data_IF_445075054327
#
_entry.id   IF_445075054327
#
_cell.length_a   1.000
_cell.length_b   1.000
_cell.length_c   1.000
_cell.angle_alpha   90.00
_cell.angle_beta   90.00
_cell.angle_gamma   90.00
#
_symmetry.space_group_name_H-M   'P 1'
#
loop_
_entity.id
_entity.type
_entity.pdbx_description
1 polymer ?
#
# COMPACT_ATOMS: atom_id res chain seq x y z
N UNK A 1 -20.44 -6.72 -33.37
CA UNK A 1 -19.74 -7.13 -33.00
C UNK A 1 -19.03 -6.44 -31.23
N UNK A 2 -19.89 -6.78 -30.62
CA UNK A 2 -19.68 -6.59 -29.24
C UNK A 2 -18.07 -6.55 -28.33
N UNK A 3 -17.86 -5.50 -28.74
CA UNK A 3 -16.75 -5.39 -27.55
C UNK A 3 -16.48 -6.39 -26.24
N UNK A 4 -15.82 -7.17 -25.95
CA UNK A 4 -16.21 -7.48 -24.65
C UNK A 4 -15.82 -6.84 -23.48
N UNK A 5 -15.66 -5.43 -23.03
CA UNK A 5 -15.21 -4.95 -22.16
C UNK A 5 -14.81 -6.00 -20.91
N UNK A 6 -13.19 -5.89 -20.93
CA UNK A 6 -12.86 -6.85 -19.66
C UNK A 6 -12.74 -5.53 -18.57
N UNK A 7 -13.67 -6.01 -17.88
CA UNK A 7 -13.84 -5.42 -16.63
C UNK A 7 -12.87 -5.30 -15.66
N UNK A 8 -11.68 -4.15 -15.48
CA UNK A 8 -10.32 -4.42 -14.77
C UNK A 8 -10.81 -3.65 -13.94
N UNK A 9 -10.98 -4.65 -12.94
CA UNK A 9 -10.21 -4.61 -11.14
C UNK A 9 -9.02 -5.34 -10.87
N UNK A 10 -8.33 -4.32 -10.43
CA UNK A 10 -7.19 -4.47 -10.10
C UNK A 10 -6.57 -4.09 -8.20
N UNK A 11 -5.89 -5.50 -8.00
CA UNK A 11 -5.20 -5.62 -6.73
C UNK A 11 -3.99 -5.43 -6.95
N UNK A 12 -3.23 -4.88 -5.87
CA UNK A 12 -1.73 -4.54 -5.65
C UNK A 12 -1.51 -4.73 -3.81
N UNK A 13 -0.71 -5.22 -3.95
CA UNK A 13 -0.30 -5.39 -2.63
C UNK A 13 1.36 -5.11 -2.53
N UNK A 14 1.65 -4.16 -1.53
CA UNK A 14 3.08 -3.94 -0.94
C UNK A 14 3.67 -4.75 0.00
N UNK A 15 4.93 -5.21 0.17
CA UNK A 15 5.64 -5.37 1.43
C UNK A 15 6.87 -4.36 1.58
N UNK A 16 6.78 -4.25 2.93
CA UNK A 16 8.04 -3.29 3.40
C UNK A 16 8.56 -4.08 3.65
N UNK A 17 10.23 -3.88 4.11
CA UNK A 17 10.91 -4.33 4.16
C UNK A 17 11.88 -2.90 4.84
N UNK A 18 12.36 -3.30 6.04
CA UNK A 18 13.37 -2.61 6.83
C UNK A 18 14.65 -2.86 7.59
N UNK A 19 15.16 -2.15 8.38
CA UNK A 19 16.49 -2.39 8.92
C UNK A 19 16.56 -2.48 10.68
N UNK A 20 16.38 -3.92 10.93
CA UNK A 20 16.75 -4.79 12.44
C UNK A 20 17.78 -4.58 12.84
N UNK A 21 17.96 -4.45 14.22
CA UNK A 21 18.92 -4.80 14.89
C UNK A 21 18.52 -4.80 16.73
N UNK A 22 19.41 -5.15 17.57
CA UNK A 22 19.74 -5.34 18.65
C UNK A 22 19.04 -3.71 19.25
N UNK A 23 19.70 -2.90 18.82
CA UNK A 23 19.82 -1.50 19.66
C UNK A 23 18.36 -1.12 18.94
N UNK A 24 17.89 -1.40 18.01
CA UNK A 24 16.40 -0.39 17.59
C UNK A 24 16.44 -1.47 15.88
N UNK A 25 15.40 -0.29 15.65
CA UNK A 25 14.76 -1.14 13.90
C UNK A 25 13.84 0.47 13.53
N UNK A 26 14.17 0.22 11.91
CA UNK A 26 13.42 1.36 11.31
C UNK A 26 12.83 0.40 10.01
N UNK A 27 11.68 0.97 9.29
CA UNK A 27 10.77 0.61 8.65
C UNK A 27 9.98 1.54 8.13
N UNK A 28 10.20 1.59 6.45
CA UNK A 28 9.42 2.89 5.93
C UNK A 28 8.05 2.11 5.26
N UNK A 29 7.06 2.28 5.56
CA UNK A 29 5.90 1.80 5.45
C UNK A 29 4.47 2.57 4.73
N UNK A 30 3.42 1.97 4.38
CA UNK A 30 2.24 2.69 4.50
C UNK A 30 1.21 2.44 5.71
N UNK A 31 2.00 1.86 6.36
CA UNK A 31 1.63 1.78 7.81
C UNK A 31 2.43 2.28 9.38
N UNK A 32 1.39 3.31 9.84
CA UNK A 32 2.09 3.64 11.14
C UNK A 32 1.70 2.78 12.38
N UNK A 33 2.76 2.09 12.60
CA UNK A 33 2.24 1.27 14.39
C UNK A 33 3.13 2.23 15.54
N UNK A 34 2.07 2.17 16.42
CA UNK A 34 2.31 3.11 17.69
C UNK A 34 2.22 1.91 18.75
N UNK A 35 3.15 1.73 19.59
CA UNK A 35 2.58 1.29 21.33
C UNK A 35 1.84 2.64 21.71
N UNK A 36 0.77 1.73 22.57
CA UNK A 36 0.36 2.59 23.63
C UNK A 36 0.09 1.97 24.76
N UNK A 37 0.35 2.86 25.89
CA UNK A 37 0.62 2.79 27.49
C UNK A 37 1.44 1.32 27.32
N UNK A 38 2.24 1.10 27.02
CA UNK A 38 3.63 0.46 26.89
C UNK A 38 3.24 -1.42 27.13
N UNK A 39 1.59 -1.58 26.69
CA UNK A 39 1.30 -2.86 26.83
C UNK A 39 0.24 -3.17 25.54
N UNK A 40 0.28 -2.34 24.47
CA UNK A 40 -1.07 -2.37 23.45
C UNK A 40 0.06 -1.83 22.28
N UNK A 41 -0.77 -2.44 21.25
CA UNK A 41 0.04 -1.54 19.98
C UNK A 41 -1.23 -1.41 19.28
N UNK A 42 -1.57 -0.09 18.32
CA UNK A 42 -2.10 -0.07 17.16
C UNK A 42 -1.48 0.26 16.07
N UNK A 43 -1.60 0.02 14.97
CA UNK A 43 -1.52 0.30 13.49
C UNK A 43 -2.59 1.59 12.51
N UNK A 44 -1.92 2.37 12.06
CA UNK A 44 -2.89 2.83 10.77
C UNK A 44 -2.05 3.29 9.95
N UNK A 45 -3.24 3.14 8.33
CA UNK A 45 -3.00 3.21 7.49
C UNK A 45 -2.95 4.73 6.97
N UNK A 46 -1.43 5.22 6.84
CA UNK A 46 -1.36 6.22 6.21
C UNK A 46 -0.78 6.52 4.65
N UNK A 47 -0.34 5.15 4.04
CA UNK A 47 -0.16 5.54 2.63
C UNK A 47 -1.71 5.74 2.11
N UNK A 48 -1.36 6.42 0.30
CA UNK A 48 -2.54 7.00 -0.26
C UNK A 48 -1.52 6.63 -1.29
N UNK A 49 -2.37 5.69 -2.42
CA UNK A 49 -1.95 5.38 -3.64
C UNK A 49 -2.89 6.36 -4.57
N UNK A 50 -2.73 6.77 -5.89
CA UNK A 50 -3.60 7.54 -7.32
C UNK A 50 -3.18 6.57 -8.12
N UNK A 51 -4.02 6.53 -8.84
CA UNK A 51 -3.61 5.77 -10.32
C UNK A 51 -4.00 7.01 -11.29
N UNK A 52 -2.97 6.68 -12.54
CA UNK A 52 -3.56 7.56 -13.44
C UNK A 52 -3.14 6.43 -14.87
N UNK A 53 -4.06 6.76 -15.74
CA UNK A 53 -4.28 6.31 -17.04
C UNK A 53 -4.83 6.68 -18.14
N UNK A 54 -3.78 6.77 -19.12
CA UNK A 54 -4.64 8.15 -20.29
C UNK A 54 -4.84 8.99 -20.13
N UNK A 55 -3.93 9.80 -18.96
CA UNK A 55 -4.43 10.79 -18.44
C UNK A 55 -5.80 11.07 -17.42
N UNK A 56 -6.05 10.40 -16.94
CA UNK A 56 -7.12 10.41 -16.05
C UNK A 56 -6.71 9.64 -14.69
N UNK A 57 -7.40 10.22 -13.50
CA UNK A 57 -6.89 9.75 -12.10
C UNK A 57 -8.34 8.84 -12.00
N UNK A 58 -7.57 7.91 -10.86
CA UNK A 58 -8.63 6.69 -10.60
C UNK A 58 -8.58 7.16 -9.08
N UNK A 59 -9.64 6.80 -8.57
CA UNK A 59 -9.78 6.78 -6.57
C UNK A 59 -9.57 5.17 -6.87
N UNK A 60 -8.36 4.73 -5.72
CA UNK A 60 -8.10 4.24 -5.13
C UNK A 60 -8.76 4.10 -3.93
N UNK A 61 -8.78 2.38 -3.28
CA UNK A 61 -9.28 2.16 -1.85
C UNK A 61 -8.47 1.85 -1.52
N UNK A 62 -8.05 1.68 -0.15
CA UNK A 62 -7.05 0.78 0.93
C UNK A 62 -8.09 -0.49 1.25
N UNK A 63 -7.37 -1.72 0.89
CA UNK A 63 -8.07 -2.84 1.11
C UNK A 63 -7.69 -3.54 2.18
N UNK A 64 -6.45 -3.43 2.79
CA UNK A 64 -5.76 -4.10 3.71
C UNK A 64 -4.64 -3.67 4.86
N UNK A 65 -4.19 -4.28 5.58
CA UNK A 65 -2.77 -4.42 5.71
C UNK A 65 -2.58 -5.53 6.87
N UNK A 66 -1.49 -5.83 6.76
CA UNK A 66 -1.23 -6.96 8.06
C UNK A 66 0.02 -6.16 8.92
N UNK A 67 -0.13 -7.08 10.39
CA UNK A 67 1.28 -6.29 11.10
C UNK A 67 3.09 -7.00 10.63
N UNK A 68 3.82 -6.82 11.79
CA UNK A 68 4.76 -7.17 11.60
C UNK A 68 5.70 -8.69 11.87
N UNK A 69 4.64 -9.46 10.92
CA UNK A 69 4.61 -10.62 10.75
C UNK A 69 5.28 -11.53 9.82
N UNK A 70 5.47 -10.72 8.89
CA UNK A 70 6.59 -10.91 8.01
C UNK A 70 7.98 -10.84 7.78
N UNK A 71 9.17 -11.39 7.22
CA UNK A 71 10.50 -11.64 8.05
C UNK A 71 11.44 -10.26 8.34
N UNK A 72 10.63 -9.44 7.28
CA UNK A 72 11.62 -8.09 7.56
C UNK A 72 10.55 -7.07 7.04
N UNK A 73 8.86 -6.52 7.68
CA UNK A 73 8.33 -5.91 8.05
C UNK A 73 6.91 -6.15 7.61
N UNK A 74 5.72 -5.29 7.12
CA UNK A 74 4.39 -5.43 7.14
C UNK A 74 4.02 -5.52 6.12
N UNK A 75 2.86 -5.33 5.34
CA UNK A 75 2.17 -5.52 4.01
C UNK A 75 1.21 -4.36 4.34
N UNK A 76 0.77 -3.82 2.99
CA UNK A 76 -0.50 -3.07 2.73
C UNK A 76 -1.32 -2.55 1.37
N UNK A 77 -2.28 -3.33 1.09
CA UNK A 77 -2.91 -3.26 -0.35
C UNK A 77 -3.92 -2.03 -0.48
N UNK A 78 -4.08 -2.07 -2.00
CA UNK A 78 -5.21 -1.40 -2.65
C UNK A 78 -5.89 -1.91 -3.55
N UNK A 79 -6.94 -1.51 -4.27
CA UNK A 79 -7.63 -1.58 -4.84
C UNK A 79 -8.14 -0.71 -5.73
N UNK A 80 -8.47 -0.78 -7.37
CA UNK A 80 -8.96 0.05 -8.13
C UNK A 80 -9.72 -0.38 -9.49
N UNK A 81 -10.51 0.13 -9.85
CA UNK A 81 -11.14 -0.14 -11.53
C UNK A 81 -11.21 0.58 -11.99
N UNK A 82 -10.86 0.15 -13.83
CA UNK A 82 -10.58 0.88 -14.87
C UNK A 82 -11.77 0.52 -15.29
N UNK A 83 -13.13 0.11 -15.03
CA UNK A 83 -14.07 0.03 -15.92
C UNK A 83 -14.73 0.65 -16.67
N UNK A 84 -14.88 1.59 -16.82
CA UNK A 84 -15.04 2.89 -17.59
C UNK A 84 -14.20 2.84 -18.88
N UNK A 85 -12.90 2.39 -19.18
CA UNK A 85 -12.31 2.68 -19.83
C UNK A 85 -11.76 0.94 -21.10
N UNK A 86 -11.29 1.47 -22.27
CA UNK A 86 -10.88 0.40 -22.52
C UNK A 86 -9.83 -0.10 -22.70
N UNK A 87 -9.27 -0.44 -21.28
CA UNK A 87 -8.20 -1.00 -20.95
C UNK A 87 -6.99 -1.91 -22.44
N UNK A 88 -6.01 -1.26 -22.60
CA UNK A 88 -5.21 -1.03 -23.89
C UNK A 88 -4.65 -2.95 -23.55
N UNK A 89 -3.58 -3.75 -24.02
CA UNK A 89 -3.22 -4.65 -23.87
C UNK A 89 -1.71 -4.12 -23.50
N UNK A 90 -1.11 -3.10 -24.16
CA UNK A 90 0.03 -2.23 -23.91
C UNK A 90 -0.19 -1.10 -22.90
N UNK A 91 -1.57 -1.11 -22.30
CA UNK A 91 -1.32 0.02 -21.40
C UNK A 91 -0.74 0.10 -19.99
N UNK A 92 -0.22 1.09 -19.98
CA UNK A 92 0.79 1.73 -18.51
C UNK A 92 -0.59 2.51 -17.37
N UNK A 93 -0.81 1.97 -16.55
CA UNK A 93 -0.65 2.49 -15.19
C UNK A 93 -0.10 2.69 -14.49
N UNK A 94 0.11 4.27 -14.22
CA UNK A 94 1.17 5.18 -13.59
C UNK A 94 1.04 5.09 -12.20
N UNK A 95 1.36 4.66 -11.67
CA UNK A 95 0.96 4.62 -9.29
C UNK A 95 1.83 5.22 -8.80
N UNK A 96 1.48 6.33 -8.15
CA UNK A 96 1.61 7.66 -7.22
C UNK A 96 1.74 6.79 -5.81
N UNK A 97 2.27 6.64 -5.17
CA UNK A 97 2.36 6.66 -3.95
C UNK A 97 3.01 7.30 -2.46
N UNK A 98 1.81 7.82 -1.71
CA UNK A 98 2.38 9.26 -0.26
C UNK A 98 2.02 8.56 0.57
N UNK A 99 2.34 9.85 1.89
CA UNK A 99 1.99 9.38 3.26
C UNK A 99 2.63 8.10 3.36
N UNK A 100 3.68 7.80 2.97
CA UNK A 100 4.64 6.67 3.48
C UNK A 100 5.21 7.17 5.39
N UNK A 101 5.12 6.33 6.02
CA UNK A 101 5.96 6.87 7.36
C UNK A 101 7.14 6.04 7.55
N UNK A 102 7.82 6.67 8.25
CA UNK A 102 9.36 6.01 8.81
C UNK A 102 9.05 5.74 9.84
N UNK A 103 8.84 4.54 10.55
CA UNK A 103 8.57 3.92 11.94
C UNK A 103 9.79 3.91 12.24
N UNK A 104 10.09 4.39 13.77
CA UNK A 104 11.43 4.13 14.50
C UNK A 104 11.00 3.54 15.91
N UNK A 105 12.19 2.22 16.18
CA UNK A 105 12.20 1.96 17.31
C UNK A 105 13.44 2.03 17.42
N UNK A 106 13.67 2.53 19.05
CA UNK A 106 14.95 2.11 19.59
C UNK A 106 14.59 1.31 21.53
N UNK A 107 15.75 0.58 21.53
CA UNK A 107 15.93 0.07 23.03
C UNK A 107 16.03 0.83 23.87
N UNK A 108 15.09 0.76 25.37
CA UNK A 108 15.01 1.89 26.07
C UNK A 108 16.10 1.87 27.21
#
# INVERSE_FOLDING_TARGET
MARKNHVGVYEIGFRSSGHYSLTGATLISGVQHKTVNDESFTSTVTAKLTAEYEGKTYKIQSTGYCGLNYKDGDCFSFAFSLEDEPVRKDGIVRLTMTGLYENVWRER
#
